data_IF_249886457252
#
_entry.id   IF_249886457252
#
_cell.length_a   1.000
_cell.length_b   1.000
_cell.length_c   1.000
_cell.angle_alpha   90.00
_cell.angle_beta   90.00
_cell.angle_gamma   90.00
#
_symmetry.space_group_name_H-M   'P 1'
#
loop_
_entity.id
_entity.type
_entity.pdbx_description
1 polymer ?
#
# COMPACT_ATOMS: atom_id res chain seq x y z
N UNK A 1 -1.24 18.53 1.84
CA UNK A 1 -0.15 17.97 2.29
C UNK A 1 -1.16 16.15 1.48
N UNK A 2 -0.52 15.04 1.06
CA UNK A 2 -1.08 14.46 0.83
C UNK A 2 -2.25 13.50 1.23
N UNK A 3 -1.49 13.50 2.59
CA UNK A 3 -2.39 13.09 3.62
C UNK A 3 -3.87 13.38 3.78
N UNK A 4 -3.89 14.87 4.07
CA UNK A 4 -4.85 15.42 3.40
C UNK A 4 -5.91 15.59 2.71
N UNK A 5 -5.39 14.97 1.16
CA UNK A 5 -6.38 14.51 -0.19
C UNK A 5 -6.79 13.17 0.36
N UNK A 6 -6.26 12.18 0.98
CA UNK A 6 -6.71 11.26 0.87
C UNK A 6 -7.62 11.45 2.09
N UNK A 7 -7.67 11.53 3.48
CA UNK A 7 -8.56 11.88 4.31
C UNK A 7 -9.70 12.96 4.05
N UNK A 8 -9.49 13.40 3.25
CA UNK A 8 -10.60 14.38 2.57
C UNK A 8 -11.34 13.81 1.55
N UNK A 9 -11.16 13.08 0.67
CA UNK A 9 -11.47 12.13 -0.49
C UNK A 9 -11.96 11.00 0.13
N UNK A 10 -11.46 9.79 0.71
CA UNK A 10 -11.89 8.73 1.26
C UNK A 10 -12.30 8.80 2.82
N UNK A 11 -12.70 9.44 3.32
CA UNK A 11 -13.13 10.37 5.07
C UNK A 11 -13.96 9.04 5.81
N UNK A 12 -14.91 8.65 4.61
CA UNK A 12 -16.46 7.51 4.98
C UNK A 12 -15.83 6.19 4.96
N UNK A 13 -14.45 5.83 4.74
CA UNK A 13 -13.59 4.85 4.61
C UNK A 13 -13.08 5.02 6.01
N UNK A 14 -12.24 5.87 6.62
CA UNK A 14 -11.95 6.29 7.56
C UNK A 14 -12.76 6.85 9.06
N UNK A 15 -13.82 6.68 9.24
CA UNK A 15 -14.61 7.18 10.14
C UNK A 15 -14.71 5.96 11.06
N UNK A 16 -14.62 4.79 11.10
CA UNK A 16 -14.92 4.09 12.58
C UNK A 16 -13.59 3.76 13.03
N UNK A 17 -12.46 4.35 12.73
CA UNK A 17 -11.07 4.26 13.43
C UNK A 17 -10.10 3.96 12.32
N UNK A 18 -8.52 4.68 13.11
CA UNK A 18 -7.85 4.26 11.98
C UNK A 18 -7.32 2.79 11.34
N UNK A 19 -7.46 1.84 10.34
CA UNK A 19 -7.42 1.44 9.90
C UNK A 19 -6.11 1.20 8.81
N UNK A 20 -4.91 0.68 9.22
CA UNK A 20 -3.84 1.28 7.98
C UNK A 20 -3.53 -0.01 6.80
N UNK A 21 -4.22 -0.66 6.95
CA UNK A 21 -4.48 -1.92 6.01
C UNK A 21 -5.33 -1.44 4.80
N UNK A 22 -6.67 -1.00 5.16
CA UNK A 22 -7.04 0.43 4.41
C UNK A 22 -7.36 1.31 3.70
N UNK A 23 -6.29 2.21 5.07
CA UNK A 23 -5.97 3.15 4.39
C UNK A 23 -4.50 2.78 3.38
N UNK A 24 -3.80 2.04 3.61
CA UNK A 24 -2.88 1.45 2.47
C UNK A 24 -3.29 0.93 0.79
N UNK A 25 -4.78 0.43 1.36
CA UNK A 25 -5.13 0.01 -0.20
C UNK A 25 -6.11 1.27 -0.56
N UNK A 26 -6.68 1.58 0.12
CA UNK A 26 -6.87 3.18 -0.74
C UNK A 26 -5.69 3.88 -1.60
N UNK A 27 -5.02 3.89 -0.78
CA UNK A 27 -3.29 4.64 -1.23
C UNK A 27 -3.25 3.82 -2.32
N UNK A 28 -2.99 2.41 -2.59
CA UNK A 28 -2.62 2.02 -3.97
C UNK A 28 -3.46 1.61 -5.01
N UNK A 29 -4.65 2.16 -4.63
CA UNK A 29 -5.69 2.32 -5.78
C UNK A 29 -5.24 3.98 -6.72
N UNK A 30 -5.00 5.16 -5.77
CA UNK A 30 -4.99 6.19 -6.07
C UNK A 30 -3.20 6.37 -7.24
N UNK A 31 -2.34 5.35 -6.32
CA UNK A 31 -1.31 5.27 -6.69
C UNK A 31 -1.42 4.73 -8.28
N UNK A 32 -2.37 3.58 -8.71
CA UNK A 32 -2.56 2.72 -9.92
C UNK A 32 -3.12 4.16 -11.05
N UNK A 33 -3.53 5.05 -10.33
CA UNK A 33 -4.16 5.78 -11.49
C UNK A 33 -3.04 6.69 -12.02
N UNK A 34 -1.86 6.74 -11.41
CA UNK A 34 -0.43 7.68 -11.85
C UNK A 34 0.13 6.32 -12.62
N UNK A 35 0.25 5.16 -11.66
CA UNK A 35 1.10 3.86 -12.67
C UNK A 35 0.88 3.64 -14.11
N UNK A 36 -1.01 3.60 -14.11
CA UNK A 36 -1.66 3.32 -15.39
C UNK A 36 -0.56 4.04 -16.61
N UNK A 37 -0.27 5.43 -16.18
CA UNK A 37 0.47 6.09 -17.52
C UNK A 37 1.98 6.01 -17.90
N UNK A 38 2.72 5.25 -16.41
CA UNK A 38 4.11 4.81 -16.35
C UNK A 38 4.29 3.11 -16.17
N UNK A 39 4.43 2.40 -17.41
CA UNK A 39 4.33 0.93 -17.36
C UNK A 39 5.55 0.49 -16.80
N UNK A 40 6.90 0.97 -17.13
CA UNK A 40 8.27 0.55 -16.89
C UNK A 40 8.04 1.25 -14.96
N UNK A 41 7.72 1.94 -14.09
CA UNK A 41 7.75 2.06 -13.20
C UNK A 41 6.52 1.18 -12.30
N UNK A 42 5.82 1.42 -12.70
CA UNK A 42 4.88 -0.31 -12.54
C UNK A 42 5.17 -1.35 -12.27
N UNK A 43 5.86 -1.66 -13.27
CA UNK A 43 6.42 -3.13 -13.20
C UNK A 43 7.73 -3.09 -12.35
N UNK A 44 8.38 -2.10 -11.79
CA UNK A 44 9.98 -2.26 -11.12
C UNK A 44 9.05 -1.84 -9.71
N UNK A 45 7.84 -1.61 -9.44
CA UNK A 45 6.78 -0.85 -8.04
C UNK A 45 6.28 -2.23 -7.52
N UNK A 46 5.68 -3.56 -8.90
CA UNK A 46 5.33 -4.98 -9.01
C UNK A 46 6.61 -5.74 -8.21
N UNK A 47 7.61 -5.50 -9.21
CA UNK A 47 8.88 -6.42 -8.61
C UNK A 47 9.09 -6.14 -7.42
N UNK A 48 9.64 -4.68 -6.76
CA UNK A 48 9.79 -4.69 -5.07
C UNK A 48 8.48 -5.14 -4.43
N UNK A 49 7.70 -4.89 -4.85
CA UNK A 49 6.51 -5.79 -3.83
C UNK A 49 6.59 -6.81 -3.70
N UNK A 50 6.61 -7.82 -4.20
CA UNK A 50 6.70 -9.21 -4.82
C UNK A 50 7.90 -9.68 -4.10
N UNK A 51 9.10 -9.62 -4.69
CA UNK A 51 10.18 -10.35 -4.21
C UNK A 51 10.97 -9.73 -2.99
N UNK A 52 10.64 -8.25 -2.74
CA UNK A 52 11.27 -7.72 -1.74
C UNK A 52 10.84 -7.25 -0.47
N UNK A 53 9.13 -7.97 -0.63
CA UNK A 53 8.20 -7.67 0.45
C UNK A 53 7.65 -9.19 1.07
N UNK A 54 6.78 -9.37 -0.27
CA UNK A 54 5.98 -10.60 0.23
C UNK A 54 6.74 -11.87 0.38
N UNK A 55 7.70 -12.37 -0.44
CA UNK A 55 8.70 -13.59 -0.30
C UNK A 55 9.62 -13.53 0.61
N UNK A 56 9.83 -12.42 1.62
CA UNK A 56 10.98 -12.63 2.27
C UNK A 56 10.50 -12.21 3.39
N UNK A 57 10.20 -13.16 4.72
CA UNK A 57 9.85 -13.11 5.91
C UNK A 57 10.64 -12.31 6.33
N UNK A 58 12.19 -11.74 6.26
CA UNK A 58 13.06 -10.37 6.33
C UNK A 58 12.17 -9.30 6.14
N UNK A 59 11.35 -9.00 4.99
CA UNK A 59 11.37 -8.02 4.51
C UNK A 59 11.95 -7.16 5.18
N UNK A 60 12.81 -6.04 4.21
CA UNK A 60 13.58 -5.11 4.90
C UNK A 60 12.60 -3.12 5.26
N UNK A 61 11.68 -3.59 4.09
CA UNK A 61 10.82 -2.62 4.57
C UNK A 61 9.72 -2.98 5.46
N UNK A 62 9.28 -3.48 5.61
CA UNK A 62 8.38 -4.14 6.92
C UNK A 62 8.76 -3.90 8.04
N UNK A 63 10.57 -4.39 8.29
CA UNK A 63 11.15 -4.03 9.04
C UNK A 63 11.39 -2.28 10.02
N UNK A 64 11.71 -1.79 8.74
CA UNK A 64 11.31 -0.16 8.74
C UNK A 64 9.95 0.10 9.10
N UNK A 65 9.07 -0.53 8.75
CA UNK A 65 7.65 0.11 9.09
C UNK A 65 7.26 -0.41 10.67
N UNK A 66 8.13 -1.36 11.20
CA UNK A 66 7.58 -2.04 12.47
C UNK A 66 8.09 -1.21 13.42
N UNK A 67 9.76 0.28 13.29
CA UNK A 67 9.96 1.10 13.98
C UNK A 67 8.92 2.36 14.25
N UNK A 68 7.88 1.58 13.57
CA UNK A 68 6.84 2.83 14.01
C UNK A 68 5.54 1.97 14.39
N UNK A 69 6.25 1.32 15.15
CA UNK A 69 5.18 0.48 16.04
C UNK A 69 4.31 -0.82 15.21
N UNK A 70 3.67 -1.78 15.49
CA UNK A 70 3.45 -2.94 15.20
C UNK A 70 4.26 -3.92 15.29
N UNK A 71 3.84 -5.04 14.95
CA UNK A 71 4.57 -6.21 14.18
C UNK A 71 5.09 -6.41 12.91
N UNK A 72 5.94 -6.94 12.56
CA UNK A 72 6.43 -7.46 11.01
C UNK A 72 5.70 -7.95 10.25
N UNK A 73 4.86 -8.87 10.99
CA UNK A 73 3.63 -9.47 10.19
C UNK A 73 2.81 -8.50 9.82
N UNK A 74 2.21 -7.41 10.57
CA UNK A 74 0.95 -6.49 10.85
C UNK A 74 1.61 -6.19 9.30
N UNK A 75 3.07 -5.05 9.45
CA UNK A 75 3.34 -4.60 8.31
C UNK A 75 3.59 -5.25 7.18
N UNK A 76 3.93 -6.28 6.81
CA UNK A 76 3.80 -6.80 5.97
C UNK A 76 2.14 -7.01 5.47
N UNK A 77 1.00 -7.65 6.09
CA UNK A 77 -0.06 -7.06 5.99
C UNK A 77 -0.85 -6.10 4.93
N UNK A 78 0.34 -4.73 5.29
CA UNK A 78 -0.29 -3.82 5.13
C UNK A 78 0.34 -3.51 3.65
N UNK A 79 1.70 -3.94 3.28
CA UNK A 79 1.90 -3.97 2.36
C UNK A 79 1.40 -5.04 1.25
N UNK A 80 0.73 -6.28 1.91
CA UNK A 80 0.04 -6.84 0.83
C UNK A 80 -1.03 -6.01 0.49
N UNK A 81 -1.82 -5.57 1.38
CA UNK A 81 -2.95 -4.61 1.51
C UNK A 81 -2.50 -3.06 -0.03
N UNK A 82 -1.15 -2.58 0.36
CA UNK A 82 -1.37 -1.82 -0.42
C UNK A 82 -1.21 -2.10 -1.99
N UNK A 83 -0.42 -3.65 -1.91
CA UNK A 83 0.03 -4.13 -3.40
C UNK A 83 -1.77 -4.39 -3.94
N UNK A 84 -2.69 -4.87 -3.07
CA UNK A 84 -3.84 -5.14 -3.63
C UNK A 84 -4.39 -3.77 -4.15
N UNK A 85 -4.36 -2.93 -3.40
CA UNK A 85 -5.26 -1.63 -3.96
C UNK A 85 -4.74 -1.10 -4.98
N UNK A 86 -3.13 -1.49 -5.94
CA UNK A 86 -2.36 -1.31 -7.37
C UNK A 86 -3.35 -2.02 -7.92
N UNK A 87 -3.83 -3.29 -7.72
CA UNK A 87 -4.61 -3.87 -8.98
C UNK A 87 -5.73 -3.59 -8.95
N UNK A 88 -6.71 -3.94 -8.05
CA UNK A 88 -7.70 -3.55 -8.10
C UNK A 88 -8.24 -3.19 -8.96
N UNK A 89 -7.75 -1.61 -9.53
CA UNK A 89 -8.50 -0.12 -10.40
C UNK A 89 -7.43 -0.95 -11.60
N UNK A 90 -6.47 -1.58 -11.60
CA UNK A 90 -6.12 -1.92 -13.16
C UNK A 90 -7.16 -3.19 -13.66
N UNK A 91 -7.66 -3.85 -13.24
CA UNK A 91 -8.86 -5.14 -13.22
C UNK A 91 -10.06 -4.79 -13.39
N UNK A 92 -10.15 -3.88 -12.39
CA UNK A 92 -12.03 -3.64 -11.97
C UNK A 92 -11.76 -2.56 -13.47
#
# INVERSE_FOLDING_TARGET
MFFNYICENHFDIMSDGWDEKLFARVLGRDMSTILKKYIVLKNKIQEILNTGIIQNEESKIAQYMVGSAGTLQEKIEVLKSLRQGIWDNING
#
